data_IF_168457223897
#
_entry.id   IF_168457223897
#
_cell.length_a   1.000
_cell.length_b   1.000
_cell.length_c   1.000
_cell.angle_alpha   90.00
_cell.angle_beta   90.00
_cell.angle_gamma   90.00
#
_symmetry.space_group_name_H-M   'P 1'
#
loop_
_entity.id
_entity.type
_entity.pdbx_description
1 polymer ?
#
# COMPACT_ATOMS: atom_id res chain seq x y z
N UNK A 5 -2.09 -2.10 22.73
CA UNK A 5 -1.16 -3.26 22.82
C UNK A 5 -0.20 -3.48 21.64
N UNK A 6 0.92 -4.16 21.88
CA UNK A 6 2.03 -4.27 20.90
C UNK A 6 1.76 -4.72 19.41
N UNK A 7 0.80 -5.60 19.22
CA UNK A 7 0.53 -6.09 17.88
C UNK A 7 -0.09 -5.00 16.96
N UNK A 8 -1.15 -4.35 17.43
CA UNK A 8 -1.71 -3.20 16.78
C UNK A 8 -0.72 -2.08 16.49
N UNK A 9 0.21 -1.86 17.35
CA UNK A 9 1.03 -0.74 17.28
C UNK A 9 2.05 -1.05 16.23
N UNK A 10 2.51 -2.29 16.17
CA UNK A 10 3.46 -2.71 15.13
C UNK A 10 2.80 -2.76 13.75
N UNK A 11 1.55 -3.17 13.64
CA UNK A 11 0.86 -3.12 12.36
C UNK A 11 0.79 -1.66 11.85
N UNK A 12 0.22 -0.78 12.70
CA UNK A 12 0.09 0.60 12.43
C UNK A 12 1.45 1.09 12.05
N UNK A 13 2.57 0.56 12.52
CA UNK A 13 3.81 1.20 12.04
C UNK A 13 4.14 0.73 10.60
N UNK A 14 3.78 -0.50 10.30
CA UNK A 14 3.98 -1.01 9.00
C UNK A 14 3.08 -0.23 8.05
N UNK A 15 1.88 0.14 8.46
CA UNK A 15 1.01 0.91 7.54
C UNK A 15 1.54 2.30 7.22
N UNK A 16 2.02 2.97 8.22
CA UNK A 16 2.67 4.20 8.01
C UNK A 16 3.85 4.07 7.10
N UNK A 17 4.64 3.02 7.20
CA UNK A 17 5.77 2.88 6.33
C UNK A 17 5.43 2.58 4.82
N UNK A 18 4.45 1.66 4.60
CA UNK A 18 3.86 1.41 3.29
C UNK A 18 3.36 2.74 2.64
N UNK A 19 2.69 3.55 3.46
CA UNK A 19 2.08 4.78 2.90
C UNK A 19 3.20 5.68 2.56
N UNK A 20 4.14 5.80 3.46
CA UNK A 20 5.29 6.63 3.16
C UNK A 20 6.03 6.15 1.89
N UNK A 21 6.36 4.87 1.73
CA UNK A 21 6.98 4.50 0.44
C UNK A 21 6.09 4.77 -0.76
N UNK A 22 4.77 4.61 -0.64
CA UNK A 22 4.00 4.99 -1.73
C UNK A 22 4.02 6.46 -2.04
N UNK A 23 4.01 7.33 -1.05
CA UNK A 23 4.09 8.77 -1.34
C UNK A 23 5.42 9.18 -2.07
N UNK A 24 6.52 8.55 -1.71
CA UNK A 24 7.74 8.84 -2.23
C UNK A 24 7.81 8.40 -3.72
N UNK A 25 7.39 7.20 -4.00
CA UNK A 25 7.39 6.95 -5.41
C UNK A 25 6.39 7.93 -6.05
N UNK A 26 5.21 8.32 -5.51
CA UNK A 26 4.31 9.23 -6.27
C UNK A 26 4.99 10.63 -6.46
N UNK A 27 5.87 10.99 -5.53
CA UNK A 27 6.43 12.27 -5.51
C UNK A 27 7.46 12.39 -6.61
N UNK A 28 8.10 11.32 -6.94
CA UNK A 28 9.01 11.35 -8.07
C UNK A 28 8.30 11.33 -9.39
N UNK A 29 7.00 11.26 -9.48
CA UNK A 29 6.43 11.23 -10.80
C UNK A 29 5.90 12.59 -11.16
N UNK A 30 5.77 12.85 -12.47
CA UNK A 30 5.20 14.11 -12.93
C UNK A 30 4.18 13.58 -13.86
N UNK A 31 2.93 13.67 -13.37
CA UNK A 31 1.75 13.07 -14.02
C UNK A 31 0.55 14.02 -13.85
N UNK A 32 -0.48 13.87 -14.65
CA UNK A 32 -1.58 14.81 -14.66
C UNK A 32 -2.67 14.35 -13.75
N UNK A 33 -3.52 15.29 -13.41
CA UNK A 33 -4.49 15.13 -12.36
C UNK A 33 -5.59 14.26 -12.77
N UNK A 34 -5.79 14.02 -14.05
CA UNK A 34 -6.76 13.02 -14.36
C UNK A 34 -6.20 11.79 -15.06
N UNK A 35 -4.87 11.59 -15.02
CA UNK A 35 -4.25 10.34 -15.45
C UNK A 35 -4.83 9.13 -14.76
N UNK A 36 -4.95 8.03 -15.46
CA UNK A 36 -5.24 6.86 -14.72
C UNK A 36 -4.16 6.66 -13.55
N UNK A 37 -2.97 7.07 -13.83
CA UNK A 37 -2.06 6.87 -12.80
C UNK A 37 -2.22 7.62 -11.39
N UNK A 38 -2.42 8.95 -11.48
CA UNK A 38 -2.87 9.76 -10.42
C UNK A 38 -4.14 9.20 -9.76
N UNK A 39 -5.18 8.89 -10.53
CA UNK A 39 -6.39 8.38 -9.92
C UNK A 39 -6.08 7.09 -9.12
N UNK A 40 -5.22 6.20 -9.64
CA UNK A 40 -4.87 4.94 -9.02
C UNK A 40 -4.06 5.18 -7.73
N UNK A 41 -3.10 6.09 -7.69
CA UNK A 41 -2.39 6.44 -6.48
C UNK A 41 -3.29 6.99 -5.40
N UNK A 42 -4.19 7.91 -5.74
CA UNK A 42 -5.16 8.43 -4.76
C UNK A 42 -6.02 7.36 -4.19
N UNK A 43 -6.39 6.42 -5.04
CA UNK A 43 -7.30 5.45 -4.56
C UNK A 43 -6.55 4.49 -3.59
N UNK A 44 -5.23 4.25 -3.81
CA UNK A 44 -4.49 3.37 -3.00
C UNK A 44 -4.25 4.06 -1.69
N UNK A 45 -3.88 5.35 -1.69
CA UNK A 45 -3.60 6.09 -0.50
C UNK A 45 -4.86 6.12 0.36
N UNK A 46 -5.99 6.37 -0.26
CA UNK A 46 -7.20 6.37 0.53
C UNK A 46 -7.51 5.06 1.14
N UNK A 47 -7.23 3.96 0.43
CA UNK A 47 -7.65 2.66 0.91
C UNK A 47 -6.76 2.25 2.08
N UNK A 48 -5.51 2.64 1.98
CA UNK A 48 -4.51 2.48 2.94
C UNK A 48 -4.79 3.27 4.21
N UNK A 49 -5.19 4.58 4.17
CA UNK A 49 -5.66 5.34 5.35
C UNK A 49 -6.86 4.70 6.01
N UNK A 50 -7.74 4.17 5.21
CA UNK A 50 -8.96 3.62 5.72
C UNK A 50 -8.62 2.32 6.45
N UNK A 51 -7.73 1.53 5.89
CA UNK A 51 -7.38 0.31 6.55
C UNK A 51 -6.63 0.56 7.90
N UNK A 52 -5.68 1.47 7.95
CA UNK A 52 -5.04 1.92 9.13
C UNK A 52 -6.11 2.51 10.10
N UNK A 53 -7.12 3.24 9.67
CA UNK A 53 -8.13 3.57 10.69
C UNK A 53 -8.84 2.36 11.29
N UNK A 54 -9.06 1.34 10.49
CA UNK A 54 -9.81 0.22 10.90
C UNK A 54 -9.00 -0.62 11.93
N UNK A 55 -7.71 -0.79 11.70
CA UNK A 55 -6.90 -1.41 12.68
C UNK A 55 -6.87 -0.63 14.00
N UNK A 56 -7.05 0.69 13.96
CA UNK A 56 -6.95 1.48 15.13
C UNK A 56 -8.22 1.24 15.91
N UNK A 57 -9.27 0.84 15.23
CA UNK A 57 -10.61 0.98 15.80
C UNK A 57 -11.21 -0.33 16.18
N UNK A 58 -10.61 -1.42 15.72
CA UNK A 58 -10.85 -2.80 16.13
C UNK A 58 -11.02 -2.89 17.70
N UNK B 5 -14.17 -14.95 12.37
CA UNK B 5 -14.77 -13.60 12.15
C UNK B 5 -14.54 -13.05 10.72
N UNK B 6 -15.62 -12.44 10.20
CA UNK B 6 -15.71 -11.60 8.96
C UNK B 6 -14.78 -10.31 8.87
N UNK B 7 -14.04 -10.02 9.95
CA UNK B 7 -13.09 -8.88 9.98
C UNK B 7 -11.82 -9.21 9.17
N UNK B 8 -11.36 -10.43 9.34
CA UNK B 8 -10.22 -10.97 8.68
C UNK B 8 -10.41 -11.01 7.18
N UNK B 9 -11.64 -11.19 6.85
CA UNK B 9 -11.99 -11.36 5.53
C UNK B 9 -12.26 -10.03 4.91
N UNK B 10 -12.72 -9.03 5.64
CA UNK B 10 -12.91 -7.75 4.94
C UNK B 10 -11.54 -7.06 4.75
N UNK B 11 -10.68 -7.23 5.74
CA UNK B 11 -9.44 -6.59 5.76
C UNK B 11 -8.53 -7.17 4.63
N UNK B 12 -8.41 -8.50 4.53
CA UNK B 12 -7.78 -9.11 3.42
C UNK B 12 -8.29 -8.66 2.07
N UNK B 13 -9.55 -8.40 1.85
CA UNK B 13 -9.89 -7.88 0.54
C UNK B 13 -9.31 -6.50 0.31
N UNK B 14 -9.17 -5.76 1.40
CA UNK B 14 -8.79 -4.39 1.33
C UNK B 14 -7.31 -4.42 0.84
N UNK B 15 -6.52 -5.32 1.43
CA UNK B 15 -5.12 -5.54 1.04
C UNK B 15 -4.88 -6.09 -0.34
N UNK B 16 -5.67 -7.03 -0.82
CA UNK B 16 -5.77 -7.34 -2.22
C UNK B 16 -6.00 -6.13 -3.04
N UNK B 17 -6.97 -5.31 -2.73
CA UNK B 17 -7.20 -4.20 -3.56
C UNK B 17 -6.02 -3.17 -3.56
N UNK B 18 -5.38 -2.92 -2.40
CA UNK B 18 -4.39 -1.90 -2.30
C UNK B 18 -3.24 -2.41 -3.15
N UNK B 19 -2.92 -3.69 -2.94
CA UNK B 19 -1.80 -4.32 -3.68
C UNK B 19 -1.99 -4.27 -5.17
N UNK B 20 -3.11 -4.71 -5.65
CA UNK B 20 -3.46 -4.58 -7.03
C UNK B 20 -3.34 -3.16 -7.54
N UNK B 21 -3.85 -2.17 -6.80
CA UNK B 21 -3.79 -0.81 -7.39
C UNK B 21 -2.29 -0.42 -7.46
N UNK B 22 -1.48 -0.73 -6.42
CA UNK B 22 -0.08 -0.46 -6.54
C UNK B 22 0.60 -1.11 -7.70
N UNK B 23 0.15 -2.31 -7.98
CA UNK B 23 0.65 -3.08 -9.06
C UNK B 23 0.26 -2.51 -10.41
N UNK B 24 -0.95 -1.98 -10.51
CA UNK B 24 -1.31 -1.35 -11.80
C UNK B 24 -0.53 -0.10 -12.04
N UNK B 25 -0.30 0.71 -11.07
CA UNK B 25 0.46 1.91 -11.27
C UNK B 25 1.93 1.49 -11.57
N UNK B 26 2.54 0.51 -10.86
CA UNK B 26 3.90 0.06 -11.27
C UNK B 26 3.94 -0.43 -12.75
N UNK B 27 2.91 -1.14 -13.17
CA UNK B 27 2.89 -1.69 -14.50
C UNK B 27 3.01 -0.61 -15.61
N UNK B 28 2.58 0.59 -15.33
CA UNK B 28 2.62 1.59 -16.38
C UNK B 28 3.90 2.31 -16.41
N UNK B 29 4.79 2.19 -15.45
CA UNK B 29 6.03 2.90 -15.50
C UNK B 29 7.11 2.03 -16.22
N UNK B 30 8.10 2.67 -16.88
CA UNK B 30 9.28 2.01 -17.41
C UNK B 30 10.39 2.64 -16.62
N UNK B 31 10.99 1.83 -15.76
CA UNK B 31 12.00 2.28 -14.81
C UNK B 31 12.96 1.10 -14.65
N UNK B 32 14.15 1.35 -14.10
CA UNK B 32 15.19 0.34 -14.20
C UNK B 32 15.31 -0.41 -12.86
N UNK B 33 15.99 -1.54 -12.83
CA UNK B 33 15.78 -2.44 -11.73
C UNK B 33 16.48 -1.94 -10.58
N UNK B 34 17.37 -0.98 -10.81
CA UNK B 34 18.06 -0.38 -9.64
C UNK B 34 17.72 1.09 -9.37
N UNK B 35 16.72 1.64 -10.06
CA UNK B 35 16.18 2.95 -9.69
C UNK B 35 15.61 2.95 -8.23
N UNK B 36 15.70 4.11 -7.60
CA UNK B 36 15.09 4.28 -6.33
C UNK B 36 13.54 3.94 -6.38
N UNK B 37 12.95 4.36 -7.45
CA UNK B 37 11.58 4.04 -7.69
C UNK B 37 11.23 2.53 -7.59
N UNK B 38 12.04 1.70 -8.26
CA UNK B 38 11.84 0.29 -8.38
C UNK B 38 12.07 -0.33 -7.05
N UNK B 39 13.12 0.10 -6.41
CA UNK B 39 13.45 -0.38 -5.09
C UNK B 39 12.29 -0.08 -4.13
N UNK B 40 11.77 1.16 -4.21
CA UNK B 40 10.75 1.66 -3.29
C UNK B 40 9.45 0.90 -3.62
N UNK B 41 9.06 0.75 -4.89
CA UNK B 41 7.94 -0.15 -5.20
C UNK B 41 8.13 -1.53 -4.60
N UNK B 42 9.32 -2.11 -4.54
CA UNK B 42 9.34 -3.47 -4.14
C UNK B 42 9.36 -3.56 -2.64
N UNK B 43 9.98 -2.62 -1.89
CA UNK B 43 9.77 -2.61 -0.45
C UNK B 43 8.24 -2.52 -0.05
N UNK B 44 7.49 -1.66 -0.71
CA UNK B 44 6.06 -1.40 -0.43
C UNK B 44 5.33 -2.70 -0.72
N UNK B 45 5.60 -3.40 -1.85
CA UNK B 45 4.83 -4.57 -2.18
C UNK B 45 5.23 -5.66 -1.17
N UNK B 46 6.51 -5.83 -0.88
CA UNK B 46 6.87 -6.72 0.23
C UNK B 46 6.21 -6.44 1.52
N UNK B 47 6.16 -5.19 1.97
CA UNK B 47 5.53 -4.92 3.22
C UNK B 47 4.04 -5.18 3.12
N UNK B 48 3.35 -4.82 2.08
CA UNK B 48 1.94 -5.18 2.05
C UNK B 48 1.71 -6.66 2.11
N UNK B 49 2.52 -7.55 1.50
CA UNK B 49 2.28 -8.97 1.53
C UNK B 49 2.64 -9.48 2.92
N UNK B 50 3.68 -9.04 3.55
CA UNK B 50 3.90 -9.41 4.93
C UNK B 50 2.76 -8.96 5.92
N UNK B 51 2.30 -7.71 5.91
CA UNK B 51 1.08 -7.35 6.66
C UNK B 51 -0.13 -8.24 6.35
N UNK B 52 -0.38 -8.64 5.09
CA UNK B 52 -1.59 -9.39 4.76
C UNK B 52 -1.45 -10.79 5.32
N UNK B 53 -0.24 -11.18 5.49
CA UNK B 53 -0.03 -12.41 6.08
C UNK B 53 -0.04 -12.47 7.55
N UNK B 54 0.46 -11.44 8.18
CA UNK B 54 0.17 -11.22 9.54
C UNK B 54 -1.30 -11.11 9.81
N UNK B 55 -2.08 -10.40 9.07
CA UNK B 55 -3.53 -10.49 9.50
C UNK B 55 -4.01 -11.98 9.50
N UNK B 56 -3.63 -12.72 8.49
CA UNK B 56 -4.14 -14.03 8.22
C UNK B 56 -3.66 -14.96 9.35
N UNK B 57 -2.41 -14.93 9.77
CA UNK B 57 -1.94 -15.80 10.76
C UNK B 57 -2.40 -15.17 12.12
N UNK B 58 -1.86 -14.14 12.71
CA UNK B 58 -2.56 -13.74 13.95
C UNK B 58 -3.63 -14.72 14.53
#
# INVERSE_FOLDING_TARGET
>A
QNRNGKWREQLGQKFEEIRWLIEEVRHRLKITENSFEQITFMQALQLLLEVEQEIRTF
>B
QNRNGKWREQLGQKFEEIRWLIEEVRHRLKITENSFEQITFMQALQLLLEVEQEIRTF
#
